data_IF_887061236649
#
_entry.id   IF_887061236649
#
_cell.length_a   1.000
_cell.length_b   1.000
_cell.length_c   1.000
_cell.angle_alpha   90.00
_cell.angle_beta   90.00
_cell.angle_gamma   90.00
#
_symmetry.space_group_name_H-M   'P 1'
#
loop_
_entity.id
_entity.type
_entity.pdbx_description
1 polymer ?
#
# COMPACT_ATOMS: atom_id res chain seq x y z
N UNK A 1 58.48 13.46 -3.35
CA UNK A 1 57.00 13.75 -4.11
C UNK A 1 56.47 12.53 -5.28
N UNK A 2 55.37 11.77 -4.52
CA UNK A 2 54.33 12.13 -4.97
C UNK A 2 53.90 11.96 -6.72
N UNK A 3 53.32 10.17 -6.96
CA UNK A 3 53.17 9.59 -8.49
C UNK A 3 53.00 8.05 -8.29
N UNK A 4 52.38 6.87 -8.85
CA UNK A 4 50.39 7.48 -8.99
C UNK A 4 50.17 6.51 -8.26
N UNK A 5 49.09 5.94 -7.76
CA UNK A 5 48.35 4.89 -7.57
C UNK A 5 47.63 4.33 -9.19
N UNK A 6 48.21 3.23 -10.18
CA UNK A 6 47.29 2.74 -10.85
C UNK A 6 46.96 1.32 -10.62
N UNK A 7 45.49 1.64 -9.73
CA UNK A 7 44.80 0.58 -9.67
C UNK A 7 44.19 0.50 -10.80
N UNK A 8 44.34 -0.44 -11.07
CA UNK A 8 43.50 -1.90 -11.77
C UNK A 8 42.14 -1.61 -12.22
N UNK A 9 41.99 -0.76 -13.66
CA UNK A 9 40.96 -0.99 -14.08
C UNK A 9 40.31 -2.35 -14.96
N UNK A 10 39.98 -3.19 -14.55
CA UNK A 10 39.27 -3.89 -15.19
C UNK A 10 37.62 -3.77 -15.16
N UNK A 11 37.36 -2.94 -15.89
CA UNK A 11 35.91 -2.89 -16.19
C UNK A 11 35.58 -3.12 -18.07
N UNK A 12 35.43 -4.29 -18.78
CA UNK A 12 35.23 -4.57 -19.96
C UNK A 12 33.67 -4.51 -19.92
N UNK A 13 33.15 -3.32 -19.88
CA UNK A 13 31.66 -3.11 -20.33
C UNK A 13 30.83 -3.58 -21.40
N UNK A 14 29.96 -4.64 -21.00
CA UNK A 14 29.09 -5.21 -22.24
C UNK A 14 28.31 -3.92 -22.83
N UNK A 15 28.08 -3.99 -23.73
CA UNK A 15 27.59 -3.03 -24.65
C UNK A 15 25.87 -2.76 -24.59
N UNK A 16 25.64 -2.71 -23.61
CA UNK A 16 24.46 -2.19 -23.33
C UNK A 16 23.85 -0.95 -24.11
N UNK A 17 22.69 -1.11 -25.22
CA UNK A 17 21.51 -1.60 -25.82
C UNK A 17 21.00 -0.04 -25.40
N UNK A 18 21.33 1.11 -26.07
CA UNK A 18 21.28 2.41 -25.91
C UNK A 18 20.22 2.69 -25.81
N UNK A 19 18.87 1.90 -26.11
CA UNK A 19 17.42 2.31 -25.65
C UNK A 19 17.41 2.27 -24.34
N UNK A 20 18.35 2.24 -23.20
CA UNK A 20 18.08 2.39 -21.64
C UNK A 20 17.91 3.45 -21.29
N UNK A 21 19.36 4.12 -22.23
CA UNK A 21 19.93 5.60 -21.36
C UNK A 21 18.97 6.35 -21.17
N UNK A 22 17.53 6.54 -22.56
CA UNK A 22 17.00 7.92 -22.65
C UNK A 22 15.94 7.52 -21.81
N UNK A 23 15.38 6.37 -20.65
CA UNK A 23 14.20 6.40 -19.70
C UNK A 23 14.80 7.01 -18.84
N UNK A 24 16.07 6.95 -18.69
CA UNK A 24 16.60 7.61 -17.26
C UNK A 24 17.06 9.02 -16.95
N UNK A 25 16.61 9.67 -18.05
CA UNK A 25 17.46 11.07 -18.42
C UNK A 25 16.05 11.95 -18.62
N UNK A 26 15.11 11.81 -17.90
CA UNK A 26 14.27 12.74 -18.02
C UNK A 26 13.63 12.90 -16.17
N UNK A 27 14.92 13.60 -15.84
CA UNK A 27 14.59 14.12 -14.34
C UNK A 27 16.27 15.52 -14.29
N UNK A 28 15.51 16.75 -14.82
CA UNK A 28 15.96 18.01 -13.70
C UNK A 28 15.47 19.01 -14.78
N UNK A 29 15.06 20.01 -14.34
CA UNK A 29 14.53 21.54 -14.65
C UNK A 29 13.05 21.28 -14.90
N UNK A 30 11.91 21.94 -14.73
CA UNK A 30 11.72 23.22 -13.78
C UNK A 30 10.75 23.97 -14.90
N UNK A 31 9.94 24.70 -14.56
CA UNK A 31 9.24 24.94 -13.49
C UNK A 31 7.85 25.85 -14.12
N UNK A 32 6.80 25.80 -13.23
CA UNK A 32 5.23 26.47 -13.21
C UNK A 32 4.73 25.93 -14.80
N UNK A 33 2.92 25.81 -14.59
CA UNK A 33 1.96 26.15 -14.48
C UNK A 33 0.87 25.38 -14.41
N UNK A 34 0.33 25.67 -13.70
CA UNK A 34 -1.17 24.86 -13.39
C UNK A 34 -2.42 25.07 -14.50
N UNK A 35 -2.69 23.67 -14.24
CA UNK A 35 -4.54 23.65 -14.42
C UNK A 35 -4.61 21.80 -14.56
N UNK A 36 -5.21 21.33 -13.17
CA UNK A 36 -6.43 20.53 -13.64
C UNK A 36 -5.95 19.14 -13.84
N UNK A 37 -5.37 18.10 -13.08
CA UNK A 37 -5.15 16.61 -12.57
C UNK A 37 -7.01 16.70 -12.28
N UNK A 38 -7.83 16.27 -13.51
CA UNK A 38 -9.34 15.79 -13.17
C UNK A 38 -9.14 14.78 -12.12
N UNK A 39 -9.60 14.76 -11.07
CA UNK A 39 -9.83 13.90 -9.99
C UNK A 39 -11.00 13.03 -10.96
N UNK A 40 -11.01 11.88 -11.35
CA UNK A 40 -11.92 11.18 -11.91
C UNK A 40 -12.59 11.00 -10.63
N UNK A 41 -13.87 11.67 -10.57
CA UNK A 41 -14.66 11.46 -9.93
C UNK A 41 -15.41 10.44 -10.41
N UNK A 42 -15.17 9.06 -9.96
CA UNK A 42 -15.85 8.05 -9.97
C UNK A 42 -17.12 8.05 -8.91
N UNK A 43 -18.09 8.58 -9.12
CA UNK A 43 -19.04 8.73 -8.17
C UNK A 43 -19.78 7.57 -7.53
N UNK A 44 -18.87 6.75 -6.38
CA UNK A 44 -19.20 6.34 -5.34
C UNK A 44 -19.72 7.48 -3.83
N UNK A 45 -20.60 7.67 -4.07
CA UNK A 45 -21.27 8.18 -2.77
C UNK A 45 -20.43 8.05 -1.45
N UNK A 46 -18.77 8.49 -1.39
CA UNK A 46 -18.82 8.33 0.04
C UNK A 46 -20.07 9.02 0.91
N UNK A 47 -20.26 8.95 1.76
CA UNK A 47 -21.50 9.45 2.88
C UNK A 47 -20.97 11.01 3.58
N UNK A 48 -21.47 11.92 3.25
CA UNK A 48 -20.71 13.17 3.58
C UNK A 48 -20.93 12.80 5.35
N UNK A 49 -19.88 12.23 5.82
CA UNK A 49 -19.47 12.40 7.18
C UNK A 49 -18.18 12.96 7.48
N UNK A 50 -18.56 14.38 7.60
CA UNK A 50 -17.65 15.12 7.83
C UNK A 50 -16.71 14.09 9.10
N UNK A 51 -16.17 13.17 9.22
CA UNK A 51 -15.56 12.58 10.37
C UNK A 51 -14.14 12.94 10.19
N UNK A 52 -13.74 13.92 11.06
CA UNK A 52 -12.05 14.74 11.06
C UNK A 52 -11.14 13.50 10.86
N UNK A 53 -11.54 12.33 12.04
CA UNK A 53 -10.78 11.41 12.36
C UNK A 53 -9.82 10.32 11.29
N UNK A 54 -9.12 10.25 11.58
CA UNK A 54 -8.31 9.13 11.01
C UNK A 54 -8.84 7.62 10.49
N UNK A 55 -9.54 7.27 11.52
CA UNK A 55 -10.68 5.85 11.15
C UNK A 55 -11.60 6.26 10.36
N UNK A 56 -12.01 7.29 10.67
CA UNK A 56 -13.16 7.73 10.09
C UNK A 56 -13.11 7.87 8.57
N UNK A 57 -12.14 8.20 8.37
CA UNK A 57 -11.87 8.38 7.14
C UNK A 57 -11.36 6.70 6.23
N UNK A 58 -10.71 5.59 7.31
CA UNK A 58 -10.52 4.81 6.69
C UNK A 58 -11.96 4.41 6.43
N UNK A 59 -13.08 4.09 7.52
CA UNK A 59 -14.28 3.72 7.57
C UNK A 59 -15.07 4.26 5.77
N UNK A 60 -14.95 5.41 6.03
CA UNK A 60 -15.46 5.89 4.35
C UNK A 60 -14.87 5.78 3.34
N UNK A 61 -13.95 5.18 3.45
CA UNK A 61 -13.35 4.57 1.94
C UNK A 61 -13.48 3.17 1.95
N UNK A 62 -13.83 2.04 2.84
CA UNK A 62 -14.18 1.20 2.74
C UNK A 62 -15.48 0.95 2.64
N UNK A 63 -16.56 1.99 3.07
CA UNK A 63 -18.09 1.53 2.52
C UNK A 63 -18.10 2.43 0.93
N UNK A 64 -17.17 3.26 1.03
CA UNK A 64 -17.50 3.75 -0.65
C UNK A 64 -17.07 2.70 -1.53
N UNK A 65 -16.43 1.84 -1.30
CA UNK A 65 -15.69 0.69 -2.18
C UNK A 65 -16.94 -0.38 -1.92
N UNK A 66 -17.44 -1.49 -1.08
CA UNK A 66 -17.89 -1.74 -0.71
C UNK A 66 -19.42 -1.60 -0.85
N UNK A 67 -20.12 -0.46 -0.62
CA UNK A 67 -21.18 0.57 -1.29
C UNK A 67 -21.64 -0.29 -2.79
N UNK A 68 -21.15 0.48 -3.69
CA UNK A 68 -21.27 0.17 -5.09
C UNK A 68 -21.03 -1.63 -5.56
N UNK A 69 -20.54 -2.46 -4.85
CA UNK A 69 -20.35 -4.06 -5.03
C UNK A 69 -21.68 -4.73 -4.25
N UNK A 70 -22.35 -4.01 -3.93
CA UNK A 70 -23.39 -4.63 -2.94
C UNK A 70 -22.83 -6.07 -1.54
N UNK A 71 -21.46 -5.47 -1.68
CA UNK A 71 -20.87 -6.56 -0.42
C UNK A 71 -21.03 -6.17 1.08
N UNK A 72 -21.86 -5.03 1.51
CA UNK A 72 -21.94 -4.08 2.77
C UNK A 72 -21.67 -5.24 4.12
N UNK A 73 -22.70 -6.51 3.85
CA UNK A 73 -22.98 -6.89 4.88
C UNK A 73 -21.59 -7.86 4.97
N UNK A 74 -21.16 -8.56 4.07
CA UNK A 74 -20.29 -9.72 3.77
C UNK A 74 -18.80 -8.94 4.73
N UNK A 75 -18.33 -7.59 4.18
CA UNK A 75 -17.51 -6.43 4.84
C UNK A 75 -17.61 -6.60 6.15
N UNK A 76 -18.95 -6.50 6.83
CA UNK A 76 -19.44 -5.74 7.97
C UNK A 76 -19.22 -7.48 8.90
N UNK A 77 -19.42 -8.25 8.13
CA UNK A 77 -19.18 -9.88 9.58
C UNK A 77 -17.65 -10.34 9.50
N UNK A 78 -16.91 -9.52 8.08
CA UNK A 78 -15.60 -9.49 8.05
C UNK A 78 -14.68 -8.98 9.59
N UNK A 79 -15.37 -7.98 9.72
CA UNK A 79 -14.67 -6.95 10.71
C UNK A 79 -15.23 -7.06 12.25
N UNK A 80 -16.46 -7.74 12.03
CA UNK A 80 -16.93 -8.02 13.57
C UNK A 80 -16.23 -9.53 14.06
N UNK A 81 -15.86 -10.21 12.92
CA UNK A 81 -14.88 -11.61 13.03
C UNK A 81 -13.10 -10.76 13.44
N UNK A 82 -12.75 -10.13 13.07
CA UNK A 82 -11.67 -9.87 12.83
C UNK A 82 -11.59 -8.91 14.66
N UNK A 83 -12.41 -8.10 14.74
CA UNK A 83 -12.47 -7.39 16.08
C UNK A 83 -12.76 -8.80 17.29
N UNK A 84 -13.34 -9.61 17.15
CA UNK A 84 -13.29 -10.44 17.80
C UNK A 84 -12.28 -11.42 17.79
N UNK A 85 -11.47 -11.95 17.10
CA UNK A 85 -10.00 -12.70 17.45
C UNK A 85 -9.25 -11.38 17.62
N UNK A 86 -9.13 -10.12 17.41
CA UNK A 86 -8.39 -9.21 18.32
C UNK A 86 -8.50 -9.20 19.90
N UNK A 87 -9.88 -9.48 20.20
CA UNK A 87 -10.23 -9.77 21.91
C UNK A 87 -9.76 -11.19 22.66
N UNK A 88 -9.77 -11.76 21.61
CA UNK A 88 -9.83 -13.87 22.07
C UNK A 88 -8.45 -14.05 21.69
N UNK A 89 -7.35 -13.68 20.86
CA UNK A 89 -6.19 -14.01 20.57
C UNK A 89 -5.27 -13.49 20.94
N UNK A 90 -4.21 -13.22 22.37
CA UNK A 90 -3.50 -12.69 22.42
C UNK A 90 -2.39 -12.69 21.70
N UNK A 91 -2.35 -13.45 21.06
CA UNK A 91 -1.07 -13.21 19.98
C UNK A 91 -1.43 -12.69 18.84
N UNK A 92 -2.14 -12.58 18.69
CA UNK A 92 -3.04 -11.87 17.65
C UNK A 92 -2.83 -9.96 18.28
N UNK A 93 -3.76 -9.84 19.17
CA UNK A 93 -3.62 -8.74 19.43
C UNK A 93 -1.88 -8.02 19.89
N UNK A 94 -0.74 -8.51 20.11
CA UNK A 94 0.22 -8.90 20.40
C UNK A 94 1.16 -8.42 18.81
N UNK A 95 0.50 -9.26 17.97
CA UNK A 95 1.06 -8.72 16.25
C UNK A 95 0.75 -7.41 15.85
N UNK A 96 -0.28 -6.96 16.34
CA UNK A 96 -0.97 -6.00 16.32
C UNK A 96 -0.12 -4.38 16.43
N UNK A 97 0.54 -4.58 17.94
CA UNK A 97 0.94 -3.58 18.21
C UNK A 97 2.58 -3.80 19.23
N UNK A 98 2.84 -4.70 18.61
CA UNK A 98 4.55 -4.87 18.52
C UNK A 98 5.29 -3.86 17.18
N UNK A 99 6.13 -3.08 17.85
CA UNK A 99 7.01 -2.17 16.92
C UNK A 99 8.61 -3.29 15.98
N UNK A 100 8.72 -3.85 15.14
CA UNK A 100 9.99 -4.30 15.16
C UNK A 100 9.56 -5.72 14.08
N UNK A 101 8.22 -6.23 13.35
CA UNK A 101 8.10 -7.02 12.59
C UNK A 101 8.34 -5.99 11.16
N UNK A 102 8.84 -7.40 10.40
CA UNK A 102 9.44 -6.56 8.92
C UNK A 102 8.06 -6.81 8.68
N UNK A 103 8.02 -6.02 7.48
CA UNK A 103 6.84 -5.45 6.32
C UNK A 103 6.65 -6.52 5.82
N UNK A 104 7.38 -7.23 4.79
CA UNK A 104 7.14 -8.81 4.26
C UNK A 104 6.25 -10.11 4.61
N UNK A 105 7.02 -9.73 6.32
CA UNK A 105 6.35 -10.83 7.34
C UNK A 105 5.06 -10.81 7.65
N UNK A 106 4.88 -9.00 8.02
CA UNK A 106 3.78 -8.25 7.99
C UNK A 106 2.48 -9.17 7.35
N UNK A 107 2.86 -8.80 5.81
CA UNK A 107 2.08 -8.70 5.07
C UNK A 107 2.21 -10.63 4.59
N UNK A 108 2.84 -11.47 4.82
CA UNK A 108 2.74 -12.93 4.19
C UNK A 108 1.63 -13.05 5.63
N UNK A 109 1.62 -12.63 6.92
CA UNK A 109 0.64 -13.56 8.06
C UNK A 109 -0.69 -13.03 7.93
N UNK A 110 -0.97 -11.48 7.32
CA UNK A 110 -2.16 -11.24 7.11
C UNK A 110 -2.59 -11.71 6.08
N UNK A 111 -1.96 -11.99 4.53
CA UNK A 111 -2.20 -13.03 4.00
C UNK A 111 -2.69 -13.95 4.15
N UNK A 112 -2.01 -15.11 5.04
CA UNK A 112 -2.48 -16.38 5.39
C UNK A 112 -3.48 -16.36 6.71
N UNK A 113 -3.70 -15.49 7.10
CA UNK A 113 -5.15 -14.96 8.11
C UNK A 113 -6.41 -15.31 7.04
N UNK A 114 -6.39 -13.77 6.25
CA UNK A 114 -7.19 -14.51 5.39
C UNK A 114 -7.62 -14.90 4.54
N UNK A 115 -6.52 -15.76 4.07
CA UNK A 115 -6.61 -17.56 3.14
C UNK A 115 -7.51 -18.42 3.97
N UNK A 116 -7.01 -18.44 5.32
CA UNK A 116 -7.83 -19.04 6.56
C UNK A 116 -9.21 -18.95 6.92
N UNK A 117 -9.40 -17.60 6.91
CA UNK A 117 -10.71 -16.95 7.38
C UNK A 117 -11.46 -16.68 6.69
N UNK A 118 -10.71 -16.99 4.77
CA UNK A 118 -11.74 -16.88 3.63
C UNK A 118 -13.14 -15.53 3.33
N UNK A 119 -11.82 -14.22 3.90
CA UNK A 119 -12.42 -12.90 3.96
C UNK A 119 -12.84 -12.33 2.72
N UNK A 120 -13.54 -11.17 2.54
CA UNK A 120 -13.59 -10.92 0.94
C UNK A 120 -12.31 -10.26 0.46
N UNK A 121 -12.06 -9.97 -1.17
CA UNK A 121 -11.36 -9.63 -1.61
C UNK A 121 -10.82 -8.03 -0.80
N UNK A 122 -12.17 -7.25 -0.81
CA UNK A 122 -12.11 -6.02 -0.51
C UNK A 122 -11.37 -5.90 1.07
N UNK A 123 -12.16 -6.72 2.20
CA UNK A 123 -11.41 -6.99 3.40
C UNK A 123 -9.87 -7.09 3.03
N UNK A 124 -9.17 -7.94 1.68
CA UNK A 124 -8.32 -8.70 2.13
C UNK A 124 -6.77 -7.27 1.70
N UNK A 125 -7.32 -6.72 0.46
CA UNK A 125 -6.90 -5.49 0.39
C UNK A 125 -6.93 -4.04 1.25
N UNK A 126 -7.95 -4.34 2.14
CA UNK A 126 -8.07 -2.80 3.27
C UNK A 126 -6.86 -3.60 4.16
N UNK A 127 -6.31 -4.58 4.59
CA UNK A 127 -5.68 -5.11 5.62
C UNK A 127 -4.35 -4.81 5.56
#
# INVERSE_FOLDING_TARGET
MLASLARTTLTRVPTLNQSAVRLFAAAAAGDKSAKAAASATGGSSVPKLEDTTLEGRYAASLFAVANPKGKLDTVYRDMMMLREMLQTEKVFAMFCTVPGLQRNVREACIEDICKKSKTDDITTNFL
#
